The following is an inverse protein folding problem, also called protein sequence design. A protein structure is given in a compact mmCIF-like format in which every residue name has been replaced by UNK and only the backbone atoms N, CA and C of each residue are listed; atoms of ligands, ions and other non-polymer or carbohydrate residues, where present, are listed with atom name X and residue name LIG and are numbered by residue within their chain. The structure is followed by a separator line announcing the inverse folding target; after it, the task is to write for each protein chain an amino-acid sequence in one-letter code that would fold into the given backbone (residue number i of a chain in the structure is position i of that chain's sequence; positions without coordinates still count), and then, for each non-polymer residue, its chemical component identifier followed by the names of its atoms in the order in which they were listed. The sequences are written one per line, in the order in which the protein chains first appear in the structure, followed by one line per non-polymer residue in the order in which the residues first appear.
data_IF_274982099879
#
_entry.id   IF_274982099879
#
_cell.length_a   1.000
_cell.length_b   1.000
_cell.length_c   1.000
_cell.angle_alpha   90.00
_cell.angle_beta   90.00
_cell.angle_gamma   90.00
#
_symmetry.space_group_name_H-M   'P 1'
#
loop_
_entity.id
_entity.type
_entity.pdbx_description
1 polymer ?
#
# COMPACT_ATOMS: atom_id res chain seq x y z
N UNK A 1 77.57 60.19 19.23
CA UNK A 1 76.20 59.67 20.06
C UNK A 1 75.75 58.71 19.19
N UNK A 2 75.87 57.55 18.73
CA UNK A 2 75.32 57.02 17.47
C UNK A 2 73.87 56.47 18.15
N UNK A 3 73.20 56.83 16.90
CA UNK A 3 71.68 56.16 17.35
C UNK A 3 71.29 55.01 16.88
N UNK A 4 71.00 54.14 17.64
CA UNK A 4 70.98 52.96 17.41
C UNK A 4 69.77 52.76 16.38
N UNK A 5 69.58 52.25 15.49
CA UNK A 5 68.34 52.33 14.67
C UNK A 5 67.50 51.22 14.85
N UNK A 6 66.54 51.31 15.63
CA UNK A 6 65.52 50.21 16.31
C UNK A 6 64.07 49.82 14.98
N UNK A 7 64.42 50.43 14.02
CA UNK A 7 63.33 50.26 12.57
C UNK A 7 63.46 48.66 12.44
N UNK A 8 64.83 47.88 12.20
CA UNK A 8 64.55 46.39 11.88
C UNK A 8 63.79 45.87 13.60
N UNK A 9 63.82 45.86 14.33
CA UNK A 9 63.52 45.19 15.60
C UNK A 9 62.23 45.64 15.47
N UNK A 10 61.30 46.71 15.17
CA UNK A 10 60.00 47.12 15.17
C UNK A 10 59.56 46.48 13.81
N UNK A 11 59.94 46.06 13.04
CA UNK A 11 59.44 45.78 11.47
C UNK A 11 59.47 44.04 12.26
N UNK A 12 60.78 43.65 12.47
CA UNK A 12 60.62 41.95 12.84
C UNK A 12 59.14 42.08 13.63
N UNK A 13 58.69 42.70 14.33
CA UNK A 13 57.76 42.68 15.70
C UNK A 13 56.48 42.72 14.94
N UNK A 14 56.23 43.38 13.93
CA UNK A 14 54.99 43.81 13.31
C UNK A 14 54.65 42.56 12.11
N UNK A 15 55.47 42.25 11.98
CA UNK A 15 55.53 41.11 11.07
C UNK A 15 55.23 40.04 11.52
N UNK A 16 55.82 39.84 12.89
CA UNK A 16 55.14 38.48 13.72
C UNK A 16 54.12 38.30 13.95
N UNK A 17 53.20 40.11 14.53
CA UNK A 17 52.21 39.85 15.19
C UNK A 17 51.16 40.03 13.78
N UNK A 18 51.35 40.04 12.67
CA UNK A 18 50.53 39.96 11.12
C UNK A 18 50.54 38.28 11.36
N UNK A 19 51.63 37.69 11.31
CA UNK A 19 51.60 36.26 11.04
C UNK A 19 50.90 35.57 11.67
N UNK A 20 51.10 35.49 13.14
CA UNK A 20 49.79 35.05 14.24
C UNK A 20 48.74 35.66 13.71
N UNK A 21 48.37 36.31 13.71
CA UNK A 21 47.11 36.93 13.79
C UNK A 21 46.56 36.67 12.40
N UNK A 22 47.01 36.94 11.32
CA UNK A 22 46.33 35.96 9.69
C UNK A 22 46.55 34.16 10.47
N UNK A 23 47.08 33.25 10.76
CA UNK A 23 46.71 32.13 11.43
C UNK A 23 45.90 31.78 12.25
N UNK A 24 45.78 32.88 13.31
CA UNK A 24 44.38 32.74 13.81
C UNK A 24 43.11 33.14 12.99
N UNK A 25 42.91 33.91 12.20
CA UNK A 25 42.06 34.16 11.13
C UNK A 25 41.64 32.69 10.32
N UNK A 26 42.64 32.31 9.17
CA UNK A 26 42.66 31.08 8.78
C UNK A 26 42.09 29.75 9.38
N UNK A 27 42.52 29.47 10.87
CA UNK A 27 42.45 28.29 11.52
C UNK A 27 41.11 28.36 11.83
N UNK A 28 40.32 29.68 12.22
CA UNK A 28 38.91 29.72 12.47
C UNK A 28 37.86 29.65 11.10
N UNK A 29 38.12 29.97 10.22
CA UNK A 29 37.69 30.35 8.68
C UNK A 29 37.34 28.29 8.10
N UNK A 30 38.58 27.57 8.23
CA UNK A 30 38.46 25.70 8.12
C UNK A 30 37.42 25.35 8.98
N UNK A 31 37.79 26.08 10.26
CA UNK A 31 36.83 25.14 11.25
C UNK A 31 35.39 25.35 10.77
N UNK A 32 34.98 26.52 10.54
CA UNK A 32 34.26 27.24 9.66
C UNK A 32 33.11 26.19 8.62
N UNK A 33 34.16 25.88 8.00
CA UNK A 33 34.12 25.14 6.49
C UNK A 33 33.61 23.82 7.10
N UNK A 34 34.39 23.31 7.84
CA UNK A 34 34.31 21.92 8.26
C UNK A 34 32.66 21.71 8.98
N UNK A 35 32.41 22.61 9.88
CA UNK A 35 31.29 22.43 10.51
C UNK A 35 29.95 22.66 9.78
N UNK A 36 29.87 23.52 8.88
CA UNK A 36 29.21 23.95 7.58
C UNK A 36 29.17 22.30 6.64
N UNK A 37 30.24 21.82 6.72
CA UNK A 37 29.88 20.45 5.68
C UNK A 37 29.41 19.09 6.92
N UNK A 38 29.64 18.92 7.91
CA UNK A 38 29.36 18.18 8.96
C UNK A 38 27.51 18.63 9.12
N UNK A 39 27.25 20.01 9.58
CA UNK A 39 26.32 20.19 9.40
C UNK A 39 25.35 19.79 8.27
N UNK A 40 25.01 19.93 7.35
CA UNK A 40 24.83 19.64 6.04
C UNK A 40 24.96 18.20 6.13
N UNK A 41 25.86 17.39 5.78
CA UNK A 41 25.89 16.33 6.23
C UNK A 41 24.88 15.40 6.97
N UNK A 42 24.70 15.76 8.46
CA UNK A 42 24.14 15.10 9.27
C UNK A 42 22.71 15.56 8.82
N UNK A 43 22.25 16.88 8.42
CA UNK A 43 20.90 16.75 8.12
C UNK A 43 20.18 16.36 7.04
N UNK A 44 20.98 15.97 6.15
CA UNK A 44 20.80 15.16 4.60
C UNK A 44 20.72 13.93 5.22
N UNK A 45 21.12 13.18 6.12
CA UNK A 45 21.42 11.68 7.05
C UNK A 45 19.79 11.48 7.47
N UNK A 46 19.86 12.76 8.18
CA UNK A 46 18.36 12.38 9.17
C UNK A 46 17.24 12.59 7.86
N UNK A 47 17.51 13.60 6.70
CA UNK A 47 16.05 13.72 5.61
C UNK A 47 16.29 12.63 5.40
N UNK A 48 16.92 11.22 5.55
CA UNK A 48 16.76 10.34 3.97
C UNK A 48 16.27 9.10 5.18
N UNK A 49 16.62 9.39 6.88
CA UNK A 49 16.27 8.39 7.36
C UNK A 49 14.79 8.21 7.53
N UNK A 50 14.46 9.87 7.83
CA UNK A 50 12.73 10.56 8.02
C UNK A 50 12.04 9.97 6.62
N UNK A 51 12.81 10.00 5.61
CA UNK A 51 11.82 9.89 3.77
C UNK A 51 11.82 8.33 3.80
N UNK A 52 12.48 7.13 4.74
CA UNK A 52 12.30 5.82 4.15
C UNK A 52 11.21 5.19 5.65
N UNK A 53 11.59 6.24 6.95
CA UNK A 53 10.30 6.11 8.09
C UNK A 53 9.22 6.04 7.68
N UNK A 54 8.88 7.58 6.17
CA UNK A 54 7.55 7.63 6.16
C UNK A 54 7.32 6.60 5.24
N UNK A 55 8.07 6.40 4.45
CA UNK A 55 7.86 5.47 3.07
C UNK A 55 7.24 3.74 3.77
N UNK A 56 7.96 3.29 4.55
CA UNK A 56 7.66 2.35 5.25
C UNK A 56 6.44 2.11 5.75
N UNK A 57 6.38 3.45 6.59
CA UNK A 57 4.60 4.10 7.59
C UNK A 57 3.93 3.73 6.75
N UNK A 58 3.71 4.63 5.31
CA UNK A 58 2.71 4.44 4.19
C UNK A 58 2.73 3.25 3.79
N UNK A 59 3.70 2.73 3.13
CA UNK A 59 3.30 0.64 2.54
C UNK A 59 2.82 -0.33 3.84
N UNK A 60 3.21 0.11 5.02
CA UNK A 60 2.44 -0.88 6.13
C UNK A 60 0.90 -0.73 6.02
N UNK A 61 0.41 0.47 6.65
CA UNK A 61 -0.60 0.59 6.43
C UNK A 61 -1.34 0.32 5.04
N UNK A 62 -0.89 0.92 3.97
CA UNK A 62 -1.33 0.79 2.70
C UNK A 62 -1.62 -0.58 2.12
N UNK A 63 -0.78 -1.64 2.25
CA UNK A 63 -0.27 -2.99 1.68
C UNK A 63 -0.44 -3.88 3.08
N UNK A 64 0.09 -3.61 3.83
CA UNK A 64 0.41 -5.03 4.76
C UNK A 64 -1.26 -5.18 5.50
N UNK A 65 -1.48 -3.99 5.95
CA UNK A 65 -2.76 -3.55 6.92
C UNK A 65 -4.23 -4.45 6.23
N UNK A 66 -4.62 -4.51 5.49
CA UNK A 66 -5.83 -4.96 4.54
C UNK A 66 -5.68 -6.40 3.80
N UNK A 67 -4.24 -6.41 3.86
CA UNK A 67 -4.13 -8.20 2.81
C UNK A 67 -4.59 -9.24 3.83
N UNK A 68 -4.24 -9.18 5.19
CA UNK A 68 -5.09 -10.43 6.45
C UNK A 68 -6.74 -10.67 5.95
N UNK A 69 -7.18 -9.02 6.32
CA UNK A 69 -9.18 -8.93 6.15
C UNK A 69 -9.03 -10.03 5.13
N UNK A 70 -8.42 -9.25 3.67
CA UNK A 70 -8.93 -9.85 1.99
C UNK A 70 -8.81 -11.16 1.93
N UNK A 71 -7.81 -11.70 2.84
CA UNK A 71 -7.23 -13.34 2.71
C UNK A 71 -8.61 -13.58 3.57
N UNK A 72 -8.56 -13.16 4.59
CA UNK A 72 -10.00 -14.07 5.81
C UNK A 72 -10.88 -14.07 5.06
N UNK A 73 -11.51 -12.81 4.26
CA UNK A 73 -12.68 -12.94 3.73
C UNK A 73 -12.49 -13.97 2.00
N UNK A 74 -11.59 -14.64 1.46
CA UNK A 74 -11.56 -15.26 0.55
C UNK A 74 -11.58 -17.19 0.86
N UNK A 75 -10.99 -17.22 2.30
CA UNK A 75 -11.03 -18.52 2.68
C UNK A 75 -11.89 -18.26 3.26
N UNK A 76 -13.06 -17.76 4.00
CA UNK A 76 -14.52 -17.64 4.15
C UNK A 76 -15.31 -18.35 3.26
N UNK A 77 -15.01 -17.46 2.08
CA UNK A 77 -16.06 -17.58 0.59
C UNK A 77 -15.55 -19.11 0.23
N UNK A 78 -14.39 -19.74 -0.08
CA UNK A 78 -14.04 -21.22 -0.18
C UNK A 78 -14.54 -21.87 0.78
N UNK A 79 -14.63 -21.42 2.13
CA UNK A 79 -15.35 -22.47 2.84
C UNK A 79 -16.68 -22.36 2.65
N UNK A 80 -17.56 -21.69 1.41
CA UNK A 80 -18.95 -21.75 1.75
C UNK A 80 -19.52 -20.57 2.16
N UNK A 81 -18.82 -19.44 3.20
CA UNK A 81 -19.60 -18.27 3.64
C UNK A 81 -19.79 -17.57 2.81
N UNK A 82 -20.42 -17.27 2.06
CA UNK A 82 -20.80 -16.32 0.78
C UNK A 82 -21.58 -15.18 1.59
N UNK A 83 -21.28 -14.37 2.93
CA UNK A 83 -22.37 -13.95 3.41
C UNK A 83 -21.52 -12.92 3.57
N UNK A 84 -19.79 -12.74 3.50
CA UNK A 84 -19.19 -11.81 4.43
C UNK A 84 -19.00 -10.28 3.32
N UNK A 85 -19.04 -9.69 4.37
CA UNK A 85 -19.06 -7.93 3.49
C UNK A 85 -17.45 -7.67 3.98
N UNK A 86 -16.80 -6.84 2.42
CA UNK A 86 -15.76 -6.40 2.17
C UNK A 86 -15.45 -4.68 2.53
N UNK A 87 -15.45 -4.48 3.11
CA UNK A 87 -15.56 -2.93 3.23
C UNK A 87 -14.26 -2.45 3.02
N UNK A 88 -13.52 -2.94 2.99
CA UNK A 88 -12.05 -2.20 2.06
C UNK A 88 -12.51 -1.75 0.71
N UNK A 89 -11.75 -0.03 0.59
CA UNK A 89 -12.35 0.62 -0.38
C UNK A 89 -11.25 1.28 -0.25
N UNK A 90 -10.56 1.03 -1.80
CA UNK A 90 -9.25 2.00 -1.94
C UNK A 90 -9.24 1.82 -3.68
N UNK A 91 -8.40 2.90 -4.08
CA UNK A 91 -7.85 3.23 -5.57
C UNK A 91 -6.82 2.67 -6.03
N UNK A 92 -5.75 1.98 -5.43
CA UNK A 92 -4.73 1.16 -5.15
C UNK A 92 -5.38 -0.11 -5.94
N UNK A 93 -3.88 -1.04 -6.42
CA UNK A 93 -4.38 -2.04 -6.75
C UNK A 93 -4.68 -3.03 -5.64
N UNK A 94 -4.77 -2.89 -4.07
CA UNK A 94 -5.14 -3.56 -3.43
C UNK A 94 -7.09 -3.46 -3.41
N UNK A 95 -7.41 -2.20 -3.65
CA UNK A 95 -8.63 -1.62 -3.91
C UNK A 95 -9.49 -2.49 -5.43
N UNK A 96 -8.55 -2.99 -6.15
CA UNK A 96 -8.76 -3.49 -7.72
C UNK A 96 -8.87 -5.42 -7.07
N UNK A 97 -7.93 -5.54 -6.01
CA UNK A 97 -8.45 -6.97 -5.37
C UNK A 97 -9.85 -6.99 -4.36
N UNK A 98 -9.80 -6.12 -3.83
CA UNK A 98 -10.93 -6.06 -2.97
C UNK A 98 -12.31 -6.05 -3.76
N UNK A 99 -12.35 -4.91 -4.75
CA UNK A 99 -13.30 -5.15 -6.26
C UNK A 99 -13.48 -6.48 -6.60
N UNK A 100 -12.74 -7.02 -7.26
CA UNK A 100 -12.84 -8.47 -7.50
C UNK A 100 -13.26 -9.33 -6.51
N UNK A 101 -12.93 -9.54 -5.65
CA UNK A 101 -13.36 -10.41 -4.80
C UNK A 101 -14.92 -9.96 -4.38
N UNK A 102 -15.14 -8.93 -3.77
CA UNK A 102 -16.70 -8.49 -4.25
C UNK A 102 -17.31 -8.84 -4.73
N UNK A 103 -16.99 -9.02 -5.99
CA UNK A 103 -17.70 -9.33 -7.77
C UNK A 103 -17.69 -10.65 -7.39
N UNK A 104 -16.77 -11.50 -7.13
CA UNK A 104 -17.33 -13.00 -6.66
C UNK A 104 -17.92 -13.25 -5.31
N UNK A 105 -17.45 -12.93 -4.46
CA UNK A 105 -18.69 -13.04 -3.57
C UNK A 105 -20.31 -12.43 -4.15
N UNK A 106 -20.35 -11.93 -4.85
CA UNK A 106 -22.03 -11.26 -5.24
C UNK A 106 -22.45 -12.41 -5.96
N UNK A 107 -21.69 -12.87 -6.87
CA UNK A 107 -21.93 -13.88 -8.02
C UNK A 107 -22.23 -15.23 -7.53
N UNK A 108 -21.58 -15.33 -6.23
CA UNK A 108 -21.69 -16.77 -5.78
C UNK A 108 -23.02 -16.68 -4.64
N UNK A 109 -23.53 -15.24 -4.35
CA UNK A 109 -24.64 -15.21 -3.59
C UNK A 109 -25.72 -14.95 -4.47
N UNK A 110 -25.59 -14.39 -5.61
CA UNK A 110 -26.96 -14.64 -6.52
C UNK A 110 -27.71 -16.01 -7.34
N UNK A 111 -26.54 -16.57 -7.45
CA UNK A 111 -26.89 -18.46 -7.92
C UNK A 111 -27.30 -19.39 -6.32
N UNK A 112 -26.36 -18.80 -5.20
CA UNK A 112 -27.41 -19.18 -3.94
C UNK A 112 -28.87 -19.12 -4.35
N UNK A 113 -29.05 -17.92 -4.13
CA UNK A 113 -30.78 -17.20 -4.27
C UNK A 113 -31.22 -18.03 -5.45
N UNK A 114 -30.78 -17.94 -6.78
CA UNK A 114 -31.31 -18.37 -7.72
C UNK A 114 -31.63 -20.31 -7.67
N UNK A 115 -30.57 -21.39 -6.89
CA UNK A 115 -30.96 -21.86 -6.44
C UNK A 115 -31.98 -22.64 -5.36
N UNK A 116 -32.11 -21.71 -4.24
CA UNK A 116 -33.25 -21.26 -3.02
C UNK A 116 -34.52 -21.20 -3.91
N UNK A 117 -34.66 -20.52 -4.95
CA UNK A 117 -36.05 -20.30 -5.78
C UNK A 117 -36.43 -21.53 -5.84
N UNK A 118 -35.28 -22.28 -6.66
CA UNK A 118 -35.56 -22.92 -7.63
C UNK A 118 -35.89 -24.84 -6.78
N UNK A 119 -35.70 -24.73 -5.43
CA UNK A 119 -35.76 -25.41 -4.29
C UNK A 119 -37.42 -25.77 -4.01
N UNK A 120 -37.62 -23.95 -3.58
CA UNK A 120 -38.79 -23.87 -3.47
C UNK A 120 -40.09 -24.05 -4.35
N UNK A 121 -39.86 -24.33 -6.05
CA UNK A 121 -40.64 -24.76 -6.59
C UNK A 121 -41.13 -23.52 -7.37
N UNK A 122 -40.61 -21.92 -6.72
CA UNK A 122 -40.65 -21.12 -7.20
C UNK A 122 -39.84 -20.83 -9.46
N UNK A 123 -40.73 -20.30 -9.99
CA UNK A 123 -40.11 -20.07 -11.18
C UNK A 123 -38.91 -18.78 -11.19
N UNK A 124 -37.79 -19.85 -11.37
CA UNK A 124 -36.45 -18.91 -10.53
C UNK A 124 -36.40 -18.69 -12.06
N UNK A 125 -35.91 -16.56 -12.41
CA UNK A 125 -35.71 -16.03 -13.10
C UNK A 125 -34.42 -16.51 -14.07
N UNK A 126 -34.43 -16.02 -15.23
CA UNK A 126 -32.91 -17.33 -16.09
C UNK A 126 -31.98 -16.64 -15.68
N UNK A 127 -30.78 -17.71 -15.94
CA UNK A 127 -29.80 -17.92 -14.65
C UNK A 127 -28.43 -16.69 -15.18
N UNK A 128 -28.33 -15.39 -15.45
CA UNK A 128 -27.62 -14.51 -15.94
C UNK A 128 -26.28 -15.57 -16.23
N UNK A 129 -25.64 -15.77 -17.31
CA UNK A 129 -23.97 -16.28 -17.14
C UNK A 129 -23.16 -15.13 -17.23
N UNK A 130 -22.22 -15.00 -15.88
CA UNK A 130 -20.70 -14.00 -15.83
C UNK A 130 -20.09 -13.94 -16.88
N UNK A 131 -19.77 -14.88 -17.91
CA UNK A 131 -19.13 -15.10 -18.76
C UNK A 131 -19.13 -16.18 -19.50
N UNK A 132 -18.93 -16.21 -20.49
CA UNK A 132 -19.10 -17.91 -21.68
C UNK A 132 -18.26 -19.09 -20.51
N UNK A 133 -17.25 -18.60 -19.63
CA UNK A 133 -16.22 -19.53 -18.95
C UNK A 133 -16.76 -19.84 -17.76
N UNK A 134 -18.49 -19.44 -17.51
CA UNK A 134 -18.96 -19.79 -16.29
C UNK A 134 -19.42 -20.74 -16.07
N UNK A 135 -18.63 -21.70 -15.66
CA UNK A 135 -18.94 -23.19 -15.69
C UNK A 135 -20.23 -23.52 -14.39
N UNK A 136 -20.15 -22.57 -13.57
CA UNK A 136 -21.45 -23.15 -12.41
C UNK A 136 -22.58 -22.61 -13.43
N UNK A 137 -22.58 -21.56 -13.65
CA UNK A 137 -24.00 -20.97 -14.33
C UNK A 137 -24.48 -21.41 -15.58
N UNK A 138 -23.19 -22.70 -16.61
CA UNK A 138 -23.67 -23.38 -17.48
C UNK A 138 -24.72 -24.48 -16.95
N UNK A 139 -24.08 -25.00 -15.68
CA UNK A 139 -24.13 -26.16 -15.17
C UNK A 139 -25.61 -25.66 -14.48
N UNK A 140 -25.61 -24.62 -13.88
CA UNK A 140 -27.44 -24.75 -13.28
C UNK A 140 -28.93 -24.28 -14.37
N UNK A 141 -27.69 -23.61 -15.56
CA UNK A 141 -28.87 -23.37 -16.58
C UNK A 141 -29.34 -25.20 -16.67
N UNK A 142 -28.58 -25.83 -17.51
CA UNK A 142 -29.08 -27.05 -17.24
C UNK A 142 -29.85 -27.85 -16.57
N UNK A 143 -29.54 -27.61 -15.17
CA UNK A 143 -30.38 -28.24 -14.30
C UNK A 143 -31.39 -27.86 -14.04
N UNK A 144 -31.72 -26.69 -14.16
CA UNK A 144 -32.66 -25.53 -14.22
C UNK A 144 -33.91 -25.95 -15.69
N UNK A 145 -33.18 -26.32 -17.07
CA UNK A 145 -34.18 -26.88 -18.15
C UNK A 145 -34.54 -28.16 -17.55
N UNK A 146 -33.65 -28.74 -17.07
CA UNK A 146 -34.06 -30.85 -16.89
C UNK A 146 -35.57 -30.38 -15.81
N UNK A 147 -35.01 -29.45 -14.88
CA UNK A 147 -36.12 -29.72 -13.76
C UNK A 147 -37.74 -29.36 -14.04
N UNK A 148 -37.53 -27.98 -15.51
CA UNK A 148 -38.93 -27.91 -15.96
C UNK A 148 -39.37 -28.88 -16.61
N UNK A 149 -38.51 -29.93 -17.39
CA UNK A 149 -39.13 -31.16 -18.20
C UNK A 149 -39.32 -32.14 -17.21
N UNK A 150 -39.33 -32.58 -16.21
CA UNK A 150 -40.12 -33.11 -15.00
C UNK A 150 -41.15 -32.69 -14.77
N UNK A 151 -42.47 -34.11 -14.88
CA UNK A 151 -43.92 -33.99 -14.75
C UNK A 151 -43.77 -33.38 -13.06
N UNK A 152 -44.93 -32.71 -12.88
CA UNK A 152 -45.34 -31.83 -11.68
C UNK A 152 -46.09 -33.31 -10.61
N UNK A 153 -45.08 -33.93 -10.27
CA UNK A 153 -45.97 -34.91 -8.98
C UNK A 153 -46.58 -34.64 -8.23
N UNK A 154 -47.00 -33.73 -8.24
CA UNK A 154 -48.75 -32.67 -7.38
C UNK A 154 -49.90 -33.70 -7.97
N UNK A 155 -50.16 -34.17 -9.28
CA UNK A 155 -51.09 -35.70 -9.32
C UNK A 155 -51.15 -36.86 -9.19
N UNK A 156 -50.93 -37.11 -7.83
CA UNK A 156 -51.53 -38.00 -7.50
C UNK A 156 -52.63 -38.66 -7.36
N UNK A 157 -53.62 -39.36 -8.82
CA UNK A 157 -54.67 -39.93 -8.96
C UNK A 157 -54.86 -40.46 -7.82
N UNK A 158 -55.67 -40.41 -6.38
CA UNK A 158 -56.33 -40.88 -5.25
C UNK A 158 -57.96 -41.75 -6.49
#
# INVERSE_FOLDING_TARGET
MVAIDDTPALQGFMTLQQTIKKMQYDSIEETRVIIRKVRLVVFTALGVITLLMLTLMVMAYRIVSPLPSLSSVAEKLAAGDIGQRIDYVSRDEIGVLANALRAMAQAHQDKVEIIHLMAQGLSAPDIPTVSERDALGHALRSLQARWRTLPNTSETPH
#
